data_IF_386946578032
#
_entry.id   IF_386946578032
#
_cell.length_a   1.000
_cell.length_b   1.000
_cell.length_c   1.000
_cell.angle_alpha   90.00
_cell.angle_beta   90.00
_cell.angle_gamma   90.00
#
_symmetry.space_group_name_H-M   'P 1'
#
loop_
_entity.id
_entity.type
_entity.pdbx_description
1 polymer ?
#
# COMPACT_ATOMS: atom_id res chain seq x y z
N UNK A 1 28.18 12.04 -3.76
CA UNK A 1 28.04 10.80 -4.49
C UNK A 1 27.65 10.52 -5.63
N UNK A 2 26.48 11.52 -6.81
CA UNK A 2 26.13 11.61 -7.62
C UNK A 2 27.54 12.11 -8.79
N UNK A 3 28.37 12.51 -8.31
CA UNK A 3 29.14 13.29 -9.08
C UNK A 3 30.88 12.04 -9.12
N UNK A 4 30.93 11.34 -8.37
CA UNK A 4 31.51 10.11 -8.16
C UNK A 4 31.53 8.95 -9.20
N UNK A 5 30.09 9.00 -8.93
CA UNK A 5 29.01 7.96 -10.01
C UNK A 5 29.27 8.36 -11.46
N UNK A 6 29.34 9.65 -11.17
CA UNK A 6 29.29 10.48 -12.67
C UNK A 6 31.03 10.05 -13.21
N UNK A 7 32.00 10.11 -12.59
CA UNK A 7 33.32 10.10 -12.51
C UNK A 7 33.64 8.50 -13.14
N UNK A 8 32.90 7.37 -12.08
CA UNK A 8 32.96 6.33 -12.59
C UNK A 8 32.56 6.11 -14.09
N UNK A 9 31.43 6.72 -14.24
CA UNK A 9 30.94 5.86 -15.41
C UNK A 9 32.03 6.62 -16.98
N UNK A 10 32.80 7.40 -16.91
CA UNK A 10 33.97 7.90 -17.77
C UNK A 10 34.68 6.95 -17.99
N UNK A 11 35.47 6.15 -16.55
CA UNK A 11 35.81 5.11 -17.18
C UNK A 11 34.79 4.01 -17.69
N UNK A 12 34.27 3.69 -18.34
CA UNK A 12 33.13 3.31 -19.07
C UNK A 12 32.98 4.06 -20.32
N UNK A 13 33.37 5.07 -20.53
CA UNK A 13 33.10 5.99 -22.01
C UNK A 13 32.35 6.65 -21.81
N UNK A 14 31.41 6.84 -20.55
CA UNK A 14 30.11 7.83 -20.30
C UNK A 14 30.23 9.05 -20.05
N UNK A 15 30.17 10.06 -20.60
CA UNK A 15 30.28 11.53 -19.98
C UNK A 15 28.87 12.03 -19.54
N UNK A 16 28.70 11.76 -18.17
CA UNK A 16 27.33 12.39 -17.70
C UNK A 16 28.25 13.31 -16.83
N UNK A 17 27.02 14.60 -16.41
CA UNK A 17 27.12 15.28 -15.35
C UNK A 17 26.60 14.22 -14.24
N UNK A 18 27.19 14.86 -12.92
CA UNK A 18 26.30 14.56 -11.30
C UNK A 18 24.80 14.78 -11.36
N UNK A 19 24.68 15.28 -12.17
CA UNK A 19 23.23 16.04 -11.94
C UNK A 19 22.41 15.31 -12.85
N UNK A 20 22.97 15.14 -13.86
CA UNK A 20 22.32 13.91 -15.08
C UNK A 20 21.82 12.80 -14.31
N UNK A 21 22.80 11.82 -13.93
CA UNK A 21 22.94 11.12 -12.89
C UNK A 21 21.94 10.56 -12.02
N UNK A 22 22.11 11.90 -10.94
CA UNK A 22 21.15 12.35 -10.17
C UNK A 22 19.38 12.41 -10.72
N UNK A 23 19.13 12.66 -11.80
CA UNK A 23 18.11 12.80 -12.10
C UNK A 23 17.46 11.64 -12.85
N UNK A 24 18.36 10.69 -13.63
CA UNK A 24 18.36 9.49 -13.93
C UNK A 24 17.82 8.62 -12.86
N UNK A 25 18.70 8.88 -11.62
CA UNK A 25 18.43 7.42 -10.65
C UNK A 25 16.87 7.93 -9.92
N UNK A 26 16.74 9.16 -9.80
CA UNK A 26 15.15 9.83 -9.20
C UNK A 26 14.28 9.10 -9.76
N UNK A 27 14.14 8.84 -11.84
CA UNK A 27 13.35 8.15 -12.65
C UNK A 27 13.39 6.43 -12.64
N UNK A 28 14.53 6.11 -12.17
CA UNK A 28 14.87 4.73 -11.68
C UNK A 28 13.95 4.34 -10.31
N UNK A 29 14.10 5.18 -9.40
CA UNK A 29 13.26 5.38 -8.31
C UNK A 29 11.90 4.84 -8.41
N UNK A 30 11.74 5.82 -9.06
CA UNK A 30 10.12 6.51 -9.29
C UNK A 30 9.33 5.10 -10.28
N UNK A 31 10.33 4.15 -11.36
CA UNK A 31 9.70 3.47 -11.83
C UNK A 31 10.05 2.11 -11.20
N UNK A 32 10.86 1.87 -10.42
CA UNK A 32 10.99 0.89 -9.27
C UNK A 32 9.39 1.16 -8.48
N UNK A 33 9.17 1.95 -7.57
CA UNK A 33 7.79 1.79 -7.09
C UNK A 33 6.95 1.70 -7.72
N UNK A 34 6.80 2.45 -8.76
CA UNK A 34 5.40 2.19 -9.05
C UNK A 34 5.49 0.71 -9.87
N UNK A 35 6.57 0.18 -10.32
CA UNK A 35 6.60 -1.32 -10.58
C UNK A 35 6.19 -2.12 -9.61
N UNK A 36 6.48 -2.30 -8.29
CA UNK A 36 6.10 -2.37 -7.12
C UNK A 36 4.41 -2.20 -7.04
N UNK A 37 4.05 -1.46 -6.73
CA UNK A 37 2.57 -1.00 -6.57
C UNK A 37 1.69 -1.53 -7.88
N UNK A 38 2.21 -1.43 -8.53
CA UNK A 38 1.53 -2.24 -9.99
C UNK A 38 1.32 -3.86 -9.29
N UNK A 39 2.40 -4.48 -8.94
CA UNK A 39 2.40 -5.97 -9.27
C UNK A 39 2.85 -6.54 -7.56
N UNK A 40 2.55 -5.83 -6.76
CA UNK A 40 2.04 -6.19 -5.19
C UNK A 40 0.45 -6.30 -5.00
N UNK A 41 -0.20 -5.66 -5.93
CA UNK A 41 -1.98 -5.59 -6.33
C UNK A 41 -2.46 -6.50 -7.04
N UNK A 42 -2.39 -8.15 -6.91
CA UNK A 42 -2.75 -8.97 -7.33
C UNK A 42 -4.30 -8.44 -7.48
N UNK A 43 -4.42 -7.74 -8.82
CA UNK A 43 -5.97 -7.66 -9.33
C UNK A 43 -5.98 -7.77 -10.80
N UNK A 44 -5.67 -9.12 -10.84
CA UNK A 44 -6.38 -9.98 -12.55
C UNK A 44 -5.42 -8.48 -13.66
N UNK A 45 -4.35 -8.21 -13.55
CA UNK A 45 -3.58 -7.42 -14.91
C UNK A 45 -2.51 -8.12 -14.61
N UNK A 46 -2.13 -8.57 -15.81
CA UNK A 46 -1.09 -8.85 -15.82
C UNK A 46 0.64 -7.93 -15.69
N UNK A 47 1.17 -8.93 -15.15
CA UNK A 47 2.36 -8.17 -14.84
C UNK A 47 3.22 -7.47 -15.57
N UNK A 48 3.88 -6.13 -14.87
CA UNK A 48 4.31 -5.34 -15.62
C UNK A 48 5.89 -6.15 -15.56
N UNK A 49 6.26 -6.06 -16.46
CA UNK A 49 8.01 -6.12 -16.57
C UNK A 49 8.51 -4.61 -16.49
N UNK A 50 9.96 -4.59 -15.03
CA UNK A 50 10.98 -3.73 -15.40
C UNK A 50 12.50 -3.99 -15.48
N UNK A 51 12.41 -3.29 -16.71
CA UNK A 51 14.25 -3.41 -16.85
C UNK A 51 15.25 -2.85 -15.65
N UNK A 52 16.24 -4.31 -15.73
CA UNK A 52 17.01 -4.09 -14.48
C UNK A 52 16.33 -4.72 -13.07
N UNK A 53 15.05 -5.46 -12.91
CA UNK A 53 14.36 -5.57 -12.21
C UNK A 53 15.29 -5.69 -10.72
N UNK A 54 15.82 -6.85 -10.74
CA UNK A 54 16.45 -8.00 -9.83
C UNK A 54 17.63 -6.43 -9.18
N UNK A 55 18.80 -6.02 -10.05
CA UNK A 55 19.64 -4.76 -9.57
C UNK A 55 18.81 -3.95 -8.43
N UNK A 56 17.61 -3.16 -9.36
CA UNK A 56 17.12 -2.11 -8.80
C UNK A 56 16.22 -2.61 -7.05
N UNK A 57 15.81 -3.94 -7.68
CA UNK A 57 15.20 -4.77 -6.12
C UNK A 57 16.10 -4.32 -4.77
N UNK A 58 17.57 -5.05 -5.56
CA UNK A 58 18.81 -5.22 -4.77
C UNK A 58 19.03 -3.29 -3.86
N UNK A 59 18.56 -2.81 -4.29
CA UNK A 59 19.48 -1.29 -4.43
C UNK A 59 18.31 -0.14 -3.70
N UNK A 60 16.66 -0.66 -4.09
CA UNK A 60 15.83 0.05 -3.69
C UNK A 60 14.47 -0.67 -2.66
N UNK A 61 14.36 -2.05 -2.66
CA UNK A 61 13.96 -2.64 -1.55
C UNK A 61 14.52 -2.54 -0.47
N UNK A 62 14.26 -1.57 0.76
CA UNK A 62 14.59 -1.67 1.68
C UNK A 62 13.59 -2.57 2.90
N UNK A 63 13.96 -3.87 3.16
CA UNK A 63 13.60 -4.47 4.34
C UNK A 63 13.02 -3.88 5.24
N UNK A 64 11.87 -3.33 6.00
CA UNK A 64 12.04 -2.65 6.91
C UNK A 64 12.62 -3.39 8.61
N UNK A 65 13.84 -3.20 8.47
CA UNK A 65 14.47 -3.56 9.94
C UNK A 65 13.85 -3.72 10.90
N UNK A 66 12.83 -3.98 11.69
CA UNK A 66 12.42 -3.71 12.92
C UNK A 66 13.33 -4.22 13.85
N UNK A 67 13.90 -3.62 14.94
CA UNK A 67 14.12 -3.97 15.78
C UNK A 67 13.66 -3.54 17.12
N UNK A 68 12.53 -4.77 17.83
CA UNK A 68 12.03 -4.14 18.86
C UNK A 68 12.99 -3.75 19.93
N UNK A 69 12.85 -2.88 20.21
CA UNK A 69 12.79 -2.29 21.50
C UNK A 69 12.78 -2.88 23.03
N UNK A 70 13.47 -3.80 22.97
CA UNK A 70 12.77 -4.81 24.84
C UNK A 70 12.84 -4.39 25.57
N UNK A 71 11.68 -3.38 25.63
CA UNK A 71 11.86 -2.68 27.10
C UNK A 71 11.39 -3.56 28.39
N UNK A 72 12.39 -4.13 29.04
CA UNK A 72 11.69 -4.83 30.34
C UNK A 72 11.49 -4.17 31.74
N UNK A 73 10.52 -3.68 31.54
CA UNK A 73 9.51 -2.79 32.66
C UNK A 73 9.71 -3.92 33.88
N UNK A 74 10.98 -4.04 34.95
CA UNK A 74 10.47 -4.56 35.90
C UNK A 74 9.58 -3.92 36.39
N UNK A 75 8.40 -4.74 36.49
CA UNK A 75 7.21 -4.58 37.43
C UNK A 75 7.36 -5.51 38.43
N UNK A 76 8.16 -4.61 40.12
CA UNK A 76 8.07 -5.27 41.44
C UNK A 76 6.67 -4.89 42.02
N UNK A 77 6.35 -5.92 41.71
CA UNK A 77 4.71 -6.45 42.17
C UNK A 77 4.89 -6.10 43.41
N UNK A 78 4.64 -4.91 44.19
CA UNK A 78 4.17 -4.70 45.49
C UNK A 78 2.37 -5.03 45.38
N UNK A 79 2.17 -6.29 45.94
CA UNK A 79 1.10 -7.07 46.18
C UNK A 79 0.32 -5.99 47.38
N UNK A 80 -0.67 -5.41 47.26
CA UNK A 80 -1.47 -4.76 47.86
C UNK A 80 -3.11 -5.68 48.09
N UNK A 81 -3.52 -6.31 49.04
CA UNK A 81 -4.53 -7.15 48.57
C UNK A 81 -5.65 -6.55 49.15
N UNK A 82 -6.18 -5.23 48.32
CA UNK A 82 -7.79 -5.07 48.70
C UNK A 82 -7.77 -3.98 46.96
N UNK A 83 -9.65 -4.67 46.78
CA UNK A 83 -9.61 -3.82 45.43
C UNK A 83 -8.87 -4.08 43.91
N UNK A 84 -10.09 -5.29 43.56
CA UNK A 84 -9.87 -6.26 42.49
C UNK A 84 -11.22 -4.84 41.81
N UNK A 85 -11.19 -3.99 40.78
CA UNK A 85 -12.24 -3.44 40.03
C UNK A 85 -11.83 -3.70 38.47
N UNK A 86 -12.15 -4.52 38.27
CA UNK A 86 -12.50 -4.55 36.60
C UNK A 86 -12.96 -3.13 35.49
N UNK A 87 -12.48 -3.50 34.53
CA UNK A 87 -12.65 -2.93 32.97
C UNK A 87 -12.99 -1.44 32.51
N UNK A 88 -12.10 -1.39 31.31
CA UNK A 88 -13.02 -1.19 30.65
C UNK A 88 -11.76 -0.20 29.28
N UNK A 89 -11.68 -1.64 28.51
CA UNK A 89 -11.38 -0.93 27.08
C UNK A 89 -12.45 -0.30 26.52
N UNK A 90 -12.10 1.63 25.76
CA UNK A 90 -13.15 2.09 25.13
C UNK A 90 -12.63 3.08 24.29
N UNK A 91 -11.90 3.12 23.19
CA UNK A 91 -12.51 4.50 22.50
C UNK A 91 -11.35 5.45 22.49
N UNK A 92 -11.17 6.59 21.54
CA UNK A 92 -11.52 6.44 20.10
C UNK A 92 -10.88 7.46 19.04
N UNK A 93 -11.24 6.94 17.84
CA UNK A 93 -10.28 8.04 16.87
C UNK A 93 -10.85 8.97 16.11
N UNK A 94 -10.35 10.22 16.36
CA UNK A 94 -11.05 11.38 15.74
C UNK A 94 -10.11 12.24 14.46
N UNK A 95 -10.12 11.82 13.55
CA UNK A 95 -9.51 12.75 11.68
C UNK A 95 -10.52 13.89 12.24
N UNK A 96 -9.51 15.05 12.05
CA UNK A 96 -10.57 16.35 11.94
C UNK A 96 -10.27 16.72 10.88
N UNK A 97 -10.80 16.61 9.54
CA UNK A 97 -10.70 17.60 8.04
C UNK A 97 -11.69 18.77 8.32
N UNK A 98 -10.69 20.13 8.27
CA UNK A 98 -11.61 21.59 8.29
C UNK A 98 -11.07 22.18 6.56
N UNK A 99 -12.11 22.46 6.34
CA UNK A 99 -12.71 22.63 5.19
C UNK A 99 -12.46 23.91 5.13
N UNK A 100 -11.98 25.16 4.34
CA UNK A 100 -11.41 26.51 4.44
C UNK A 100 -11.76 27.02 2.81
N UNK A 101 -13.01 27.58 2.79
CA UNK A 101 -13.74 28.40 1.31
C UNK A 101 -13.78 29.65 2.09
N UNK A 102 -13.19 30.90 1.58
CA UNK A 102 -13.91 32.21 1.16
C UNK A 102 -13.13 33.11 -0.12
N UNK A 103 -13.37 33.08 -1.08
CA UNK A 103 -13.58 34.87 -1.72
C UNK A 103 -12.31 35.93 -1.40
N UNK A 104 -12.33 36.98 -2.08
CA UNK A 104 -13.09 37.05 -3.53
C UNK A 104 -12.16 38.17 -3.75
N UNK A 105 -11.49 38.59 -4.76
CA UNK A 105 -11.47 39.78 -5.92
C UNK A 105 -11.14 40.02 -6.87
N UNK A 106 -11.69 40.26 -7.56
CA UNK A 106 -11.73 40.63 -8.95
C UNK A 106 -10.46 42.24 -9.08
N UNK A 107 -9.28 41.82 -10.48
CA UNK A 107 -9.39 43.48 -11.01
C UNK A 107 -9.21 42.74 -12.19
N UNK A 108 -10.07 43.48 -13.85
CA UNK A 108 -9.51 43.74 -14.88
C UNK A 108 -8.79 44.48 -15.07
N UNK A 109 -8.10 44.61 -15.82
CA UNK A 109 -7.56 45.37 -17.25
C UNK A 109 -7.41 44.93 -18.10
N UNK A 110 -8.76 45.50 -19.56
CA UNK A 110 -8.42 44.95 -21.04
C UNK A 110 -7.40 45.90 -21.79
N UNK A 111 -7.05 45.64 -22.71
CA UNK A 111 -6.92 46.49 -24.25
C UNK A 111 -6.80 45.76 -25.03
N UNK A 112 -7.36 45.84 -25.94
CA UNK A 112 -7.65 45.08 -27.31
C UNK A 112 -6.73 45.24 -28.61
N UNK A 113 -6.86 44.28 -29.24
CA UNK A 113 -6.63 44.43 -30.63
C UNK A 113 -7.42 43.40 -31.26
N UNK A 114 -8.56 43.05 -31.91
CA UNK A 114 -8.92 43.10 -32.92
C UNK A 114 -8.39 42.42 -34.68
N UNK A 115 -8.99 41.27 -34.55
CA UNK A 115 -9.27 41.26 -36.13
C UNK A 115 -10.76 39.87 -36.18
N UNK A 116 -11.67 40.54 -36.88
CA UNK A 116 -12.91 40.03 -37.31
C UNK A 116 -12.81 38.97 -38.25
N UNK A 117 -13.71 38.00 -38.04
CA UNK A 117 -13.50 36.97 -39.33
C UNK A 117 -14.80 36.66 -39.15
N UNK A 118 -15.34 36.84 -40.14
CA UNK A 118 -16.96 36.65 -40.64
C UNK A 118 -17.42 35.02 -40.74
N UNK A 119 -18.70 35.06 -39.57
CA UNK A 119 -19.36 33.65 -39.53
C UNK A 119 -20.18 33.35 -40.78
N UNK A 120 -19.61 32.21 -41.53
CA UNK A 120 -20.87 31.81 -42.51
C UNK A 120 -21.94 30.60 -41.64
N UNK A 121 -22.71 30.75 -41.87
CA UNK A 121 -23.47 29.72 -41.43
C UNK A 121 -24.08 28.42 -42.49
N UNK A 122 -23.20 27.33 -42.77
CA UNK A 122 -24.06 26.59 -43.17
C UNK A 122 -22.71 25.65 -43.58
N UNK A 123 -22.31 24.59 -42.67
CA UNK A 123 -21.39 23.42 -42.44
C UNK A 123 -21.87 22.49 -41.33
N UNK A 124 -22.40 21.13 -41.64
CA UNK A 124 -22.90 20.22 -40.45
C UNK A 124 -21.44 19.76 -40.07
N UNK A 125 -20.75 20.21 -38.98
CA UNK A 125 -19.45 18.72 -39.32
C UNK A 125 -19.96 17.69 -38.35
N UNK A 126 -19.48 16.59 -38.75
CA UNK A 126 -19.77 15.27 -38.23
C UNK A 126 -19.46 15.15 -36.96
N UNK A 127 -20.99 14.69 -36.16
CA UNK A 127 -20.73 14.43 -34.57
C UNK A 127 -19.92 13.29 -34.45
N UNK A 128 -18.88 12.85 -34.11
CA UNK A 128 -18.14 11.75 -33.58
C UNK A 128 -18.74 11.52 -32.42
N UNK A 129 -19.55 10.53 -33.08
CA UNK A 129 -20.25 9.40 -31.77
C UNK A 129 -19.03 8.68 -31.28
N UNK A 130 -18.49 8.98 -30.15
CA UNK A 130 -17.79 8.39 -29.15
C UNK A 130 -18.70 7.31 -28.38
N UNK A 131 -19.13 5.90 -28.92
CA UNK A 131 -19.35 4.85 -29.09
C UNK A 131 -18.96 4.23 -27.35
N UNK A 132 -19.74 4.33 -26.71
CA UNK A 132 -19.20 3.56 -25.39
C UNK A 132 -19.51 2.30 -25.40
N UNK A 133 -18.07 1.39 -24.95
CA UNK A 133 -17.87 0.07 -24.93
C UNK A 133 -18.90 -0.03 -23.50
N UNK A 134 -19.61 -0.77 -23.90
CA UNK A 134 -20.32 -1.45 -22.30
C UNK A 134 -19.38 -2.20 -22.25
N UNK A 135 -18.90 -2.97 -21.35
CA UNK A 135 -17.88 -4.51 -20.80
C UNK A 135 -19.45 -5.15 -21.01
N UNK A 136 -19.46 -6.02 -21.51
CA UNK A 136 -20.07 -7.18 -20.93
C UNK A 136 -19.16 -8.26 -20.23
N UNK A 137 -19.52 -8.33 -19.27
CA UNK A 137 -18.61 -9.11 -18.32
C UNK A 137 -18.91 -10.44 -19.08
N UNK A 138 -17.79 -11.15 -19.11
CA UNK A 138 -17.65 -12.38 -19.90
C UNK A 138 -17.31 -13.30 -18.95
N UNK A 139 -18.37 -14.63 -18.94
CA UNK A 139 -18.64 -15.51 -17.64
C UNK A 139 -17.37 -16.26 -16.58
N UNK A 140 -16.08 -15.92 -17.59
CA UNK A 140 -14.69 -16.45 -17.04
C UNK A 140 -14.48 -15.69 -15.62
N UNK A 141 -14.67 -13.69 -15.81
CA UNK A 141 -14.27 -12.94 -14.79
C UNK A 141 -14.88 -13.63 -13.41
N UNK A 142 -16.44 -14.05 -13.92
CA UNK A 142 -17.22 -14.25 -12.61
C UNK A 142 -16.62 -15.83 -11.68
N UNK A 143 -16.21 -16.49 -12.70
CA UNK A 143 -16.06 -18.12 -12.41
C UNK A 143 -14.39 -18.10 -11.62
N UNK A 144 -13.79 -16.66 -11.97
CA UNK A 144 -12.28 -16.57 -11.31
C UNK A 144 -12.57 -15.95 -10.02
N UNK A 145 -13.60 -15.09 -10.29
CA UNK A 145 -14.20 -14.55 -8.18
C UNK A 145 -14.54 -15.50 -8.02
N UNK A 146 -15.50 -16.61 -8.36
CA UNK A 146 -16.28 -17.60 -7.26
C UNK A 146 -14.84 -18.90 -6.33
N UNK A 147 -13.90 -19.03 -7.56
CA UNK A 147 -12.77 -19.78 -7.45
C UNK A 147 -12.14 -19.12 -6.60
N UNK A 148 -11.12 -18.11 -6.35
CA UNK A 148 -11.29 -17.20 -5.38
C UNK A 148 -11.70 -16.92 -3.62
N UNK A 149 -13.19 -16.98 -3.95
CA UNK A 149 -13.63 -16.87 -2.94
C UNK A 149 -13.80 -18.17 -2.22
N UNK A 150 -14.03 -19.27 -2.75
CA UNK A 150 -14.21 -20.47 -2.37
C UNK A 150 -12.59 -20.87 -1.39
N UNK A 151 -11.23 -20.39 -2.17
CA UNK A 151 -10.31 -20.57 -1.64
C UNK A 151 -10.11 -19.77 -0.21
N UNK A 152 -10.23 -18.79 -0.49
CA UNK A 152 -10.43 -17.83 0.75
C UNK A 152 -11.36 -18.55 1.59
N UNK A 153 -12.46 -18.67 1.85
CA UNK A 153 -13.18 -19.68 2.74
C UNK A 153 -12.69 -20.95 2.89
N UNK A 154 -11.56 -21.68 2.28
CA UNK A 154 -11.12 -22.78 2.95
C UNK A 154 -10.10 -22.63 3.50
N UNK A 155 -9.31 -21.68 3.37
CA UNK A 155 -7.84 -20.95 3.62
C UNK A 155 -8.60 -20.47 5.28
N UNK A 156 -9.38 -19.92 5.22
CA UNK A 156 -9.91 -19.29 6.52
C UNK A 156 -10.77 -20.91 7.46
N UNK A 157 -11.39 -21.58 6.99
CA UNK A 157 -11.82 -22.64 7.72
C UNK A 157 -10.89 -23.25 8.71
N UNK A 158 -9.53 -23.63 7.51
CA UNK A 158 -8.06 -24.34 8.06
C UNK A 158 -7.69 -23.39 9.51
N UNK A 159 -7.43 -22.19 8.95
CA UNK A 159 -6.93 -20.96 10.08
C UNK A 159 -8.02 -21.10 11.56
N UNK A 160 -9.07 -21.40 11.39
CA UNK A 160 -10.34 -21.98 12.38
C UNK A 160 -9.50 -23.16 13.22
N UNK A 161 -9.51 -24.30 12.46
CA UNK A 161 -9.57 -25.21 12.99
C UNK A 161 -8.11 -25.71 13.72
N UNK A 162 -7.40 -25.36 13.13
CA UNK A 162 -5.53 -24.80 13.50
C UNK A 162 -5.78 -24.16 15.16
N UNK A 163 -6.45 -23.24 14.81
CA UNK A 163 -6.61 -22.26 16.52
C UNK A 163 -7.80 -23.24 17.52
N UNK A 164 -8.46 -24.10 17.10
CA UNK A 164 -9.49 -25.36 18.01
C UNK A 164 -8.41 -26.09 18.33
N UNK A 165 -7.70 -26.57 17.56
CA UNK A 165 -6.54 -27.55 17.46
C UNK A 165 -5.47 -27.06 18.88
N UNK A 166 -4.79 -26.03 18.58
CA UNK A 166 -4.22 -25.15 19.57
C UNK A 166 -4.79 -25.04 21.05
N UNK A 167 -5.96 -24.43 20.65
CA UNK A 167 -7.14 -24.67 22.10
C UNK A 167 -6.75 -25.57 22.77
N UNK A 168 -7.62 -26.61 22.18
CA UNK A 168 -7.77 -28.25 22.79
C UNK A 168 -6.18 -29.04 23.63
N UNK A 169 -5.03 -28.45 22.88
CA UNK A 169 -3.44 -28.46 23.23
C UNK A 169 -3.52 -28.21 24.51
N UNK A 170 -4.18 -26.91 24.64
CA UNK A 170 -3.88 -26.10 26.28
C UNK A 170 -4.70 -26.14 27.07
N UNK A 171 -5.77 -26.85 26.88
CA UNK A 171 -6.85 -27.21 27.60
C UNK A 171 -5.93 -28.27 28.46
N UNK A 172 -5.58 -29.85 27.38
CA UNK A 172 -5.21 -30.87 27.41
C UNK A 172 -3.79 -30.50 28.71
N UNK A 173 -3.06 -29.52 28.15
CA UNK A 173 -1.66 -29.10 29.14
C UNK A 173 -2.44 -28.82 30.48
N UNK A 174 -3.32 -28.17 30.73
CA UNK A 174 -3.99 -27.07 31.99
C UNK A 174 -4.17 -28.42 32.81
N UNK A 175 -5.36 -30.06 31.81
CA UNK A 175 -5.72 -30.59 33.22
C UNK A 175 -4.59 -31.47 33.26
N UNK A 176 -3.61 -31.89 32.98
CA UNK A 176 -1.93 -32.52 33.21
C UNK A 176 -1.92 -31.91 34.57
N UNK A 177 -1.48 -30.33 34.00
CA UNK A 177 -0.65 -29.73 35.24
C UNK A 177 -1.41 -30.15 36.52
N UNK A 178 -2.69 -29.25 36.78
CA UNK A 178 -3.76 -29.47 38.05
C UNK A 178 -3.55 -31.50 38.21
N UNK A 179 -3.84 -32.20 37.57
CA UNK A 179 -3.36 -33.65 38.17
C UNK A 179 -1.87 -33.96 38.52
N UNK A 180 -0.98 -33.13 38.21
CA UNK A 180 0.40 -33.17 38.80
C UNK A 180 0.43 -32.14 40.44
N UNK A 181 0.06 -31.57 40.43
CA UNK A 181 -0.51 -30.85 41.04
C UNK A 181 -1.26 -31.03 42.90
N UNK A 182 -2.06 -32.15 41.88
CA UNK A 182 -2.96 -32.37 43.09
C UNK A 182 -2.80 -33.99 43.03
N UNK A 183 -1.57 -34.49 42.82
CA UNK A 183 -1.00 -35.40 43.08
C UNK A 183 0.53 -35.20 44.26
N UNK A 184 0.76 -34.35 44.15
CA UNK A 184 2.17 -33.77 44.51
C UNK A 184 1.93 -33.35 46.66
N UNK A 185 0.78 -33.06 46.87
CA UNK A 185 -0.09 -33.28 48.42
C UNK A 185 -0.33 -34.72 48.96
#
# INVERSE_FOLDING_TARGET
MFVKIAEDMQTFGYTYSGEQVKNRWRCFEKSYKTYMQHNNKLRGRERRTLEFEEQLHGIFHKEPQFYPEVVTSSDKTRVNPAVAISVSTKSERRIRSESAKLSDSRINHGRASSSTVTVDPDNPSPANKKTRYTYKATSTVLEGIRVEMKLKNDLKEKQVELQKKHNELLEKKLTLLEKHTKTSY
#
